data_IF_529754877310
#
_entry.id   IF_529754877310
#
_cell.length_a   1.000
_cell.length_b   1.000
_cell.length_c   1.000
_cell.angle_alpha   90.00
_cell.angle_beta   90.00
_cell.angle_gamma   90.00
#
_symmetry.space_group_name_H-M   'P 1'
#
loop_
_entity.id
_entity.type
_entity.pdbx_description
1 polymer ?
#
# COMPACT_ATOMS: atom_id res chain seq x y z
N UNK A 1 7.05 -6.48 -17.15
CA UNK A 1 5.98 -6.50 -16.49
C UNK A 1 6.30 -6.45 -15.08
N UNK A 2 6.22 -4.95 -14.24
CA UNK A 2 6.50 -4.97 -13.19
C UNK A 2 5.58 -5.53 -12.10
N UNK A 3 6.09 -6.86 -11.11
CA UNK A 3 5.43 -7.64 -10.00
C UNK A 3 4.84 -6.39 -8.98
N UNK A 4 3.12 -6.08 -9.06
CA UNK A 4 2.26 -5.59 -7.69
C UNK A 4 2.25 -6.43 -7.05
N UNK A 5 2.64 -6.02 -5.46
CA UNK A 5 2.26 -6.68 -4.24
C UNK A 5 1.34 -5.61 -3.76
N UNK A 6 0.04 -6.30 -4.08
CA UNK A 6 -1.49 -5.35 -3.63
C UNK A 6 -2.02 -5.74 -2.27
N UNK A 7 -1.76 -4.91 -1.37
CA UNK A 7 -2.02 -4.81 0.09
C UNK A 7 -3.63 -3.91 0.18
N UNK A 8 -4.43 -4.67 0.56
CA UNK A 8 -5.94 -4.42 0.78
C UNK A 8 -6.61 -3.84 2.10
N UNK A 9 -6.97 -2.87 2.38
CA UNK A 9 -8.10 -3.16 3.52
C UNK A 9 -9.43 -3.85 3.04
N UNK A 10 -9.84 -4.31 3.95
CA UNK A 10 -11.68 -4.33 4.21
C UNK A 10 -12.50 -3.42 3.26
N UNK A 11 -13.22 -3.84 3.06
CA UNK A 11 -14.33 -3.05 2.66
C UNK A 11 -15.45 -2.98 3.60
N UNK A 12 -15.24 -2.07 4.62
CA UNK A 12 -16.21 -2.00 5.46
C UNK A 12 -17.59 -1.45 5.79
N UNK A 13 -18.38 -0.18 4.62
CA UNK A 13 -19.33 0.20 4.38
C UNK A 13 -19.48 0.57 2.76
N UNK A 14 -19.33 -0.62 1.99
CA UNK A 14 -19.70 -0.76 0.60
C UNK A 14 -20.63 -0.12 0.15
N UNK A 15 -21.76 0.49 0.37
CA UNK A 15 -23.01 1.33 -0.18
C UNK A 15 -23.17 2.64 0.75
N UNK A 16 -22.05 3.44 0.74
CA UNK A 16 -21.57 4.71 1.31
C UNK A 16 -20.79 5.53 0.20
N UNK A 17 -21.37 6.52 -0.59
CA UNK A 17 -21.12 7.36 -1.31
C UNK A 17 -19.88 8.11 -0.61
N UNK A 18 -18.64 8.37 -0.73
CA UNK A 18 -18.01 9.16 -0.32
C UNK A 18 -17.20 8.93 1.36
N UNK A 19 -17.29 7.78 1.59
CA UNK A 19 -17.21 7.35 2.97
C UNK A 19 -15.53 7.55 3.67
N UNK A 20 -14.89 7.72 4.48
CA UNK A 20 -14.11 7.43 5.22
C UNK A 20 -13.21 6.39 5.15
N UNK A 21 -14.21 5.29 5.62
CA UNK A 21 -14.01 3.83 5.61
C UNK A 21 -14.06 3.26 4.33
N UNK A 22 -13.65 3.68 3.13
CA UNK A 22 -13.48 3.46 1.77
C UNK A 22 -12.40 2.21 1.84
N UNK A 23 -12.61 0.97 1.33
CA UNK A 23 -11.06 0.51 0.98
C UNK A 23 -10.19 1.10 -0.17
N UNK A 24 -8.93 1.14 0.76
CA UNK A 24 -7.61 1.54 0.66
C UNK A 24 -6.74 0.29 -0.22
N UNK A 25 -6.08 0.85 -0.96
CA UNK A 25 -5.15 -0.05 -1.80
C UNK A 25 -4.10 0.50 -1.66
N UNK A 26 -2.35 -0.42 -0.89
CA UNK A 26 -1.29 0.16 -1.32
C UNK A 26 -1.00 -0.91 -2.73
N UNK A 27 -0.39 -0.79 -3.07
CA UNK A 27 0.74 -1.41 -4.20
C UNK A 27 2.12 -1.19 -4.07
N UNK A 28 2.98 -2.14 -4.26
CA UNK A 28 5.01 -1.79 -3.75
C UNK A 28 4.81 -2.81 -5.60
N UNK A 29 5.65 -1.94 -5.81
CA UNK A 29 7.05 -2.92 -7.03
C UNK A 29 8.14 -2.18 -7.00
N UNK A 30 8.89 -3.30 -6.49
CA UNK A 30 10.53 -3.26 -6.15
C UNK A 30 11.15 -3.07 -8.08
N UNK A 31 10.44 -3.68 -8.93
CA UNK A 31 10.50 -3.35 -10.15
C UNK A 31 10.92 -2.26 -10.62
N UNK A 32 9.83 -1.79 -10.67
CA UNK A 32 9.36 -0.09 -11.07
C UNK A 32 9.97 0.83 -9.35
N UNK A 33 10.63 0.37 -8.60
CA UNK A 33 10.32 1.26 -7.46
C UNK A 33 9.77 2.21 -7.09
N UNK A 34 8.53 2.04 -7.16
CA UNK A 34 7.37 2.18 -6.72
C UNK A 34 6.27 2.10 -6.20
N UNK A 35 5.72 3.29 -4.96
CA UNK A 35 4.50 3.26 -4.36
C UNK A 35 3.28 3.57 -4.74
N UNK A 36 1.91 3.19 -4.88
CA UNK A 36 0.52 3.91 -5.51
C UNK A 36 -0.47 3.15 -3.87
N UNK A 37 -1.14 4.32 -3.77
CA UNK A 37 -1.97 4.30 -2.75
C UNK A 37 -2.99 4.68 -3.41
N UNK A 38 -4.51 4.09 -3.15
CA UNK A 38 -5.73 4.28 -3.63
C UNK A 38 -6.54 4.26 -2.88
N UNK A 39 -7.54 5.22 -2.62
CA UNK A 39 -8.93 5.34 -2.02
C UNK A 39 -10.29 5.30 -3.03
N UNK A 40 -11.06 4.65 -2.35
CA UNK A 40 -12.23 4.56 -2.69
C UNK A 40 -12.77 3.46 -3.55
N UNK A 41 -13.97 4.09 -4.74
CA UNK A 41 -14.66 2.99 -5.10
C UNK A 41 -15.26 3.95 -6.33
N UNK A 42 -15.54 2.83 -7.33
CA UNK A 42 -15.96 3.72 -8.62
C UNK A 42 -15.65 5.23 -9.27
N UNK A 43 -16.35 6.19 -9.45
CA UNK A 43 -15.94 7.63 -10.00
C UNK A 43 -15.36 8.65 -9.26
N UNK A 44 -14.79 7.87 -7.63
CA UNK A 44 -14.30 8.96 -6.80
C UNK A 44 -13.30 8.38 -6.32
N UNK A 45 -12.37 7.44 -7.46
CA UNK A 45 -10.70 7.09 -6.69
C UNK A 45 -9.74 8.02 -7.06
N UNK A 46 -9.57 8.59 -5.47
CA UNK A 46 -8.30 8.81 -5.00
C UNK A 46 -7.04 8.65 -5.39
N UNK A 47 -6.30 8.70 -5.63
CA UNK A 47 -4.68 8.38 -6.33
C UNK A 47 -3.27 9.04 -5.94
N UNK A 48 -2.75 8.16 -5.39
CA UNK A 48 -1.29 9.10 -5.42
C UNK A 48 0.07 7.86 -6.43
N UNK A 49 0.89 8.50 -6.88
CA UNK A 49 1.55 7.70 -6.95
C UNK A 49 3.10 8.25 -6.69
N UNK A 50 3.94 7.13 -6.05
CA UNK A 50 5.70 7.92 -5.44
C UNK A 50 6.35 6.71 -5.94
N UNK A 51 7.47 7.32 -5.96
CA UNK A 51 8.98 6.67 -6.27
C UNK A 51 9.46 6.53 -4.79
N UNK A 52 10.60 5.39 -4.92
CA UNK A 52 10.90 5.09 -3.28
C UNK A 52 11.74 6.18 -2.83
N UNK A 53 12.08 7.14 -3.73
CA UNK A 53 12.85 8.15 -3.18
C UNK A 53 12.10 9.66 -2.70
N UNK A 54 10.77 9.35 -2.77
CA UNK A 54 9.43 10.80 -2.81
C UNK A 54 9.01 10.22 -2.09
N UNK A 55 8.98 9.02 -1.77
CA UNK A 55 7.68 8.02 -1.04
C UNK A 55 8.02 8.56 0.33
N UNK A 56 7.38 9.81 1.71
CA UNK A 56 7.53 9.86 3.23
C UNK A 56 6.59 8.89 3.71
N UNK A 57 6.56 8.06 4.78
CA UNK A 57 5.85 7.05 5.29
C UNK A 57 5.12 8.04 6.35
N UNK A 58 5.52 8.97 6.90
CA UNK A 58 5.05 9.96 7.66
C UNK A 58 3.72 10.88 7.33
N UNK A 59 3.84 11.30 6.14
CA UNK A 59 2.80 11.61 5.20
C UNK A 59 1.93 10.78 5.11
N UNK A 60 1.50 9.79 5.05
CA UNK A 60 0.60 8.68 4.79
C UNK A 60 -0.02 7.95 6.32
N UNK A 61 0.97 7.88 7.22
CA UNK A 61 0.03 7.44 8.46
C UNK A 61 -1.43 6.94 8.63
N UNK A 62 -1.92 8.23 8.08
CA UNK A 62 -3.55 7.81 8.66
C UNK A 62 -4.00 6.71 7.35
N UNK A 63 -3.46 6.90 6.37
CA UNK A 63 -3.70 5.87 5.26
C UNK A 63 -3.68 4.44 5.71
N UNK A 64 -2.69 4.27 5.72
CA UNK A 64 -1.92 2.98 6.79
C UNK A 64 -3.02 2.71 8.13
N UNK A 65 -2.88 3.27 9.06
CA UNK A 65 -3.52 2.83 9.91
C UNK A 65 -5.35 2.52 9.45
N UNK A 66 -5.81 3.25 8.72
CA UNK A 66 -6.84 2.77 8.42
C UNK A 66 -6.89 1.80 7.19
N UNK A 67 -6.08 1.37 7.02
CA UNK A 67 -6.26 -0.23 6.23
C UNK A 67 -5.59 -0.97 7.32
N UNK A 68 -5.90 -1.07 8.58
CA UNK A 68 -4.95 -1.77 9.23
C UNK A 68 -3.63 -2.54 9.33
N UNK A 69 -2.70 -1.11 8.86
CA UNK A 69 -1.50 -1.86 8.59
C UNK A 69 0.02 -1.09 9.38
N UNK A 70 -0.78 -1.34 10.65
CA UNK A 70 0.27 -1.08 11.79
C UNK A 70 1.92 -1.57 11.55
N UNK A 71 1.49 -2.54 11.13
CA UNK A 71 2.67 -3.79 10.91
C UNK A 71 3.38 -3.44 9.66
N UNK A 72 2.46 -2.76 8.46
CA UNK A 72 3.74 -2.31 7.43
C UNK A 72 3.90 -0.60 7.49
N UNK A 73 3.30 0.03 8.61
CA UNK A 73 3.94 1.66 8.83
C UNK A 73 5.28 1.43 9.57
N UNK A 74 5.46 0.09 10.56
CA UNK A 74 6.40 -0.04 11.04
C UNK A 74 7.65 -0.20 9.85
N UNK A 75 6.92 -1.20 9.28
CA UNK A 75 8.56 -2.09 8.05
C UNK A 75 8.69 -1.27 7.45
N UNK A 76 7.73 -0.32 6.88
CA UNK A 76 7.92 0.80 6.05
C UNK A 76 9.62 2.16 6.42
N UNK A 77 8.66 2.56 8.01
CA UNK A 77 9.18 3.49 8.39
C UNK A 77 11.34 2.75 8.86
N UNK A 78 11.18 1.63 8.96
CA UNK A 78 12.35 1.10 9.38
C UNK A 78 13.15 0.93 8.36
N UNK A 79 12.77 1.19 6.92
CA UNK A 79 13.61 1.23 5.31
C UNK A 79 13.60 2.83 5.04
N UNK A 80 13.16 4.03 5.83
CA UNK A 80 13.10 5.03 4.82
C UNK A 80 14.69 5.70 4.89
N UNK A 81 14.87 6.38 3.31
CA UNK A 81 14.33 6.19 2.39
C UNK A 81 14.27 4.73 1.97
N UNK A 82 13.11 4.26 1.36
CA UNK A 82 12.55 2.83 0.60
C UNK A 82 13.58 2.39 0.03
N UNK A 83 14.31 2.90 -0.77
CA UNK A 83 15.39 2.16 -1.81
C UNK A 83 16.40 1.07 -0.69
N UNK A 84 16.32 1.18 0.18
CA UNK A 84 17.08 0.35 1.25
C UNK A 84 16.27 -1.11 1.62
N UNK A 85 14.86 -1.39 0.85
CA UNK A 85 14.46 -2.68 1.09
C UNK A 85 14.57 -3.83 0.47
N UNK A 86 14.52 -4.43 0.59
CA UNK A 86 15.11 -6.37 -0.29
C UNK A 86 13.85 -6.30 -0.40
N UNK A 87 13.14 -6.82 -1.54
CA UNK A 87 12.11 -7.39 -2.18
C UNK A 87 11.77 -8.77 -1.25
N UNK A 88 12.75 -9.56 -1.62
CA UNK A 88 12.75 -11.07 -1.19
C UNK A 88 11.94 -11.04 0.43
N UNK A 89 12.96 -10.14 1.18
CA UNK A 89 12.58 -9.85 2.91
C UNK A 89 11.24 -9.65 3.02
N UNK A 90 11.12 -8.07 2.10
CA UNK A 90 9.55 -7.48 2.35
C UNK A 90 8.72 -8.69 2.09
N UNK A 91 8.79 -9.21 1.16
CA UNK A 91 7.68 -10.69 0.77
C UNK A 91 7.46 -11.56 1.64
N UNK A 92 8.95 -12.00 2.12
CA UNK A 92 8.36 -13.04 3.34
C UNK A 92 7.78 -12.34 4.75
N UNK A 93 8.10 -10.98 5.10
CA UNK A 93 7.06 -10.42 5.98
C UNK A 93 5.58 -10.21 5.55
N UNK A 94 5.58 -10.02 4.12
CA UNK A 94 3.81 -9.27 3.87
C UNK A 94 3.48 -10.73 3.80
N UNK A 95 3.81 -11.86 3.55
CA UNK A 95 2.99 -13.32 3.71
C UNK A 95 2.65 -13.95 5.00
N UNK A 96 3.07 -13.48 6.14
CA UNK A 96 2.85 -13.67 7.75
C UNK A 96 1.66 -12.32 7.86
N UNK A 97 1.86 -11.46 7.25
CA UNK A 97 0.59 -10.81 7.65
C UNK A 97 -0.37 -10.56 6.63
N UNK A 98 -0.67 -10.49 5.17
CA UNK A 98 -1.78 -10.48 4.07
C UNK A 98 -1.74 -11.61 3.40
N UNK A 99 -2.83 -12.16 2.94
CA UNK A 99 -2.69 -12.97 1.32
C UNK A 99 -2.40 -12.54 0.05
N UNK A 100 -1.17 -12.27 -0.22
CA UNK A 100 -0.44 -11.81 -1.24
C UNK A 100 -1.49 -12.10 -2.37
N UNK A 101 -1.93 -11.22 -3.22
CA UNK A 101 -2.19 -11.01 -4.24
C UNK A 101 -0.67 -10.63 -5.44
N UNK A 102 -0.58 -11.30 -6.37
CA UNK A 102 0.85 -10.38 -7.57
C UNK A 102 -0.29 -9.96 -8.68
N UNK A 103 -0.14 -8.52 -9.04
CA UNK A 103 -0.61 -8.21 -10.17
C UNK A 103 0.43 -8.41 -11.35
N UNK A 104 0.29 -9.16 -12.72
CA UNK A 104 1.23 -8.62 -14.16
C UNK A 104 0.59 -7.83 -14.71
N UNK A 105 1.24 -6.76 -15.31
CA UNK A 105 0.85 -5.58 -16.13
C UNK A 105 1.19 -5.13 -16.83
#
# INVERSE_FOLDING_TARGET
MATYYVISSPDHDADQPHSRNWPKVLRISFEAREIKLWQGKGHGLGGASYDFEEFEVEEWTDFLEGCGGEWLREELSRHEPLTVIEETDFVRRLNRHVPLKTEDR
#
